data_IF_578602376668
#
_entry.id   IF_578602376668
#
_cell.length_a   1.000
_cell.length_b   1.000
_cell.length_c   1.000
_cell.angle_alpha   90.00
_cell.angle_beta   90.00
_cell.angle_gamma   90.00
#
_symmetry.space_group_name_H-M   'P 1'
#
loop_
_entity.id
_entity.type
_entity.pdbx_description
1 polymer ?
#
# COMPACT_ATOMS: atom_id res chain seq x y z
N UNK A 1 -11.60 -2.19 0.54
CA UNK A 1 -11.46 -2.53 -1.09
C UNK A 1 -9.73 -3.04 -0.69
N UNK A 2 -9.28 -3.84 -1.65
CA UNK A 2 -8.27 -4.74 -1.77
C UNK A 2 -7.82 -4.18 -3.10
N UNK A 3 -8.06 -3.24 -4.12
CA UNK A 3 -7.11 -2.99 -4.89
C UNK A 3 -6.92 -0.88 -4.52
N UNK A 4 -5.66 -0.30 -5.31
CA UNK A 4 -5.74 0.66 -5.15
C UNK A 4 -5.29 1.69 -5.95
N UNK A 5 -6.28 1.93 -7.14
CA UNK A 5 -6.42 2.29 -8.18
C UNK A 5 -6.08 3.92 -7.50
N UNK A 6 -6.04 5.21 -8.41
CA UNK A 6 -5.76 6.24 -8.61
C UNK A 6 -7.13 6.83 -8.50
N UNK A 7 -6.90 7.72 -7.20
CA UNK A 7 -8.18 8.34 -6.47
C UNK A 7 -9.69 7.45 -6.51
N UNK A 8 -9.44 6.21 -6.49
CA UNK A 8 -10.40 5.25 -6.50
C UNK A 8 -11.96 5.86 -5.85
N UNK A 9 -11.40 5.55 -4.73
CA UNK A 9 -12.38 5.82 -3.47
C UNK A 9 -13.80 7.33 -3.87
N UNK A 10 -12.67 8.66 -4.60
CA UNK A 10 -12.79 9.57 -4.54
C UNK A 10 -13.92 9.65 -6.06
N UNK A 11 -13.79 9.04 -7.12
CA UNK A 11 -14.11 8.26 -8.04
C UNK A 11 -15.44 7.48 -7.76
N UNK A 12 -15.32 7.00 -6.80
CA UNK A 12 -16.79 6.09 -6.64
C UNK A 12 -18.09 6.92 -6.01
N UNK A 13 -17.25 7.70 -4.72
CA UNK A 13 -17.98 8.93 -4.17
C UNK A 13 -18.83 9.55 -5.34
N UNK A 14 -17.66 10.11 -6.52
CA UNK A 14 -18.49 11.14 -7.42
C UNK A 14 -19.36 10.12 -8.42
N UNK A 15 -19.43 9.39 -8.95
CA UNK A 15 -20.02 8.30 -9.59
C UNK A 15 -21.50 8.16 -8.89
N UNK A 16 -21.56 7.81 -7.55
CA UNK A 16 -22.94 8.14 -7.10
C UNK A 16 -23.36 9.43 -6.61
N UNK A 17 -23.07 10.55 -7.03
CA UNK A 17 -23.51 11.91 -7.17
C UNK A 17 -22.49 12.86 -5.43
N UNK A 18 -22.45 12.57 -4.85
CA UNK A 18 -21.35 12.98 -3.63
C UNK A 18 -20.42 13.49 -3.92
N UNK A 19 -19.75 14.60 -3.02
CA UNK A 19 -18.67 14.72 -2.66
C UNK A 19 -17.62 14.05 -1.83
N UNK A 20 -16.44 13.59 -1.78
CA UNK A 20 -15.68 13.27 -0.85
C UNK A 20 -14.94 14.62 0.11
N UNK A 21 -15.77 14.71 1.04
CA UNK A 21 -15.06 15.90 1.89
C UNK A 21 -13.76 15.81 2.30
N UNK A 22 -13.68 14.51 3.37
CA UNK A 22 -12.47 14.11 4.10
C UNK A 22 -12.05 12.52 3.83
N UNK A 23 -11.28 12.50 2.95
CA UNK A 23 -10.97 10.84 3.14
C UNK A 23 -9.31 10.52 4.18
N UNK A 24 -9.34 9.58 4.65
CA UNK A 24 -8.18 9.04 6.31
C UNK A 24 -8.45 7.64 5.96
N UNK A 25 -7.34 6.85 5.63
CA UNK A 25 -6.59 5.78 5.78
C UNK A 25 -6.59 5.58 7.32
N UNK A 26 -7.36 4.55 7.40
CA UNK A 26 -7.19 3.94 9.22
C UNK A 26 -6.66 2.64 9.39
N UNK A 27 -6.66 2.16 8.13
CA UNK A 27 -6.23 0.39 8.21
C UNK A 27 -5.11 0.13 6.53
N UNK A 28 -4.83 -1.46 6.94
CA UNK A 28 -4.01 -1.69 6.10
C UNK A 28 -3.51 -3.30 6.22
N UNK A 29 -4.28 -4.21 5.52
CA UNK A 29 -4.40 -5.54 6.37
C UNK A 29 -4.44 -5.76 7.87
N UNK A 30 -3.53 -5.81 8.57
CA UNK A 30 -3.60 -5.93 9.68
C UNK A 30 -3.35 -4.57 10.70
N UNK A 31 -2.64 -3.98 9.92
CA UNK A 31 -1.94 -2.84 10.52
C UNK A 31 -2.89 -1.72 10.54
N UNK A 32 -3.24 -0.96 11.77
CA UNK A 32 -4.22 0.11 12.32
C UNK A 32 -4.07 1.48 13.05
N UNK A 33 -4.18 2.64 12.61
CA UNK A 33 -3.98 3.74 13.10
C UNK A 33 -4.28 3.67 15.07
N UNK A 34 -4.92 3.61 15.26
CA UNK A 34 -5.50 3.10 16.85
C UNK A 34 -5.12 4.39 17.39
N UNK A 35 -4.49 4.63 17.95
CA UNK A 35 -4.17 6.39 18.97
C UNK A 35 -3.60 7.13 18.74
N UNK A 36 -2.30 6.70 17.26
CA UNK A 36 -1.65 7.55 17.18
C UNK A 36 -2.08 9.13 16.14
N UNK A 37 -2.00 10.30 16.75
CA UNK A 37 -2.09 11.45 16.30
C UNK A 37 -1.52 11.80 15.10
N UNK A 38 -2.00 12.89 14.23
CA UNK A 38 -1.56 13.36 12.88
C UNK A 38 -0.01 13.61 13.42
N UNK A 39 0.89 13.20 12.53
CA UNK A 39 2.46 13.45 12.69
C UNK A 39 3.08 12.50 13.82
N UNK A 40 1.91 11.62 14.49
CA UNK A 40 3.36 10.86 15.11
C UNK A 40 3.42 9.27 14.59
N UNK A 41 4.60 8.80 15.08
CA UNK A 41 5.03 7.19 14.15
C UNK A 41 5.35 6.81 15.58
N UNK A 42 5.07 5.44 14.98
CA UNK A 42 5.30 4.32 15.71
C UNK A 42 6.28 3.20 15.31
N UNK A 43 6.92 2.55 15.80
CA UNK A 43 7.96 1.65 15.18
C UNK A 43 7.56 0.48 15.71
N UNK A 44 7.17 -0.82 14.98
CA UNK A 44 7.17 -1.89 15.81
C UNK A 44 7.66 -3.14 15.53
N UNK A 45 8.41 -4.10 16.07
CA UNK A 45 8.97 -5.45 15.41
C UNK A 45 7.75 -6.08 15.42
N UNK A 46 8.48 -6.81 13.52
CA UNK A 46 7.59 -7.43 13.18
C UNK A 46 8.16 -8.55 12.56
N UNK A 47 8.25 -10.30 13.13
CA UNK A 47 8.23 -11.40 12.70
C UNK A 47 7.94 -11.60 11.18
N UNK A 48 9.03 -11.49 10.34
CA UNK A 48 8.38 -11.87 8.63
C UNK A 48 8.50 -13.07 8.99
N UNK A 49 7.42 -13.88 8.21
CA UNK A 49 7.72 -15.12 8.10
C UNK A 49 8.87 -15.14 7.05
N UNK A 50 9.72 -16.43 7.93
CA UNK A 50 10.95 -16.85 7.00
C UNK A 50 10.64 -17.20 5.58
N UNK A 51 10.68 -16.34 4.68
CA UNK A 51 10.92 -15.96 3.50
C UNK A 51 10.20 -16.71 2.49
N UNK A 52 9.42 -16.55 1.80
CA UNK A 52 9.09 -17.09 0.13
C UNK A 52 10.35 -17.27 0.02
N UNK A 53 10.93 -18.35 -0.50
CA UNK A 53 12.05 -18.22 -1.25
C UNK A 53 12.05 -18.40 -2.62
N UNK A 54 12.69 -17.42 -3.00
CA UNK A 54 12.80 -17.25 -4.32
C UNK A 54 11.46 -17.23 -5.69
N UNK A 55 11.66 -15.82 -5.62
CA UNK A 55 11.49 -15.54 -7.09
C UNK A 55 12.56 -15.19 -7.61
N UNK A 56 12.99 -15.68 -8.70
CA UNK A 56 14.33 -15.65 -9.75
C UNK A 56 14.38 -14.30 -9.91
N UNK A 57 15.30 -13.41 -9.41
CA UNK A 57 15.40 -12.13 -10.60
C UNK A 57 16.20 -13.00 -11.82
N UNK A 58 15.65 -13.34 -13.04
CA UNK A 58 16.19 -14.08 -14.23
C UNK A 58 17.49 -12.77 -14.51
N UNK A 59 18.67 -13.12 -14.71
CA UNK A 59 19.89 -12.48 -15.18
C UNK A 59 19.41 -12.00 -16.68
N UNK A 60 18.77 -10.88 -17.31
CA UNK A 60 19.02 -10.49 -18.28
C UNK A 60 20.61 -10.69 -18.71
N UNK A 61 21.69 -10.92 -19.13
CA UNK A 61 22.50 -10.81 -19.74
C UNK A 61 22.39 -9.88 -21.05
N UNK A 62 22.70 -8.59 -20.83
CA UNK A 62 23.24 -7.39 -22.09
C UNK A 62 24.41 -7.60 -22.04
N UNK A 63 25.08 -8.68 -22.61
CA UNK A 63 26.66 -8.57 -23.33
C UNK A 63 26.61 -7.41 -23.83
N UNK A 64 27.60 -6.43 -23.20
CA UNK A 64 28.40 -5.31 -24.72
C UNK A 64 28.64 -6.21 -25.53
N UNK A 65 28.87 -5.75 -26.58
CA UNK A 65 29.84 -5.82 -28.15
C UNK A 65 29.54 -5.01 -29.03
N UNK A 66 29.71 -3.77 -29.77
CA UNK A 66 29.99 -3.23 -30.81
C UNK A 66 28.92 -2.26 -30.57
#
# INVERSE_FOLDING_TARGET
ICEGRNRQVRRMTAAVGYPTLRLVRTRIGDWSLERLQPGEHRQLEVHLPAAAAATSVSKRRRTGRR
#
